data_IF_753232932116
#
_entry.id   IF_753232932116
#
_cell.length_a   1.000
_cell.length_b   1.000
_cell.length_c   1.000
_cell.angle_alpha   90.00
_cell.angle_beta   90.00
_cell.angle_gamma   90.00
#
_symmetry.space_group_name_H-M   'P 1'
#
loop_
_entity.id
_entity.type
_entity.pdbx_description
1 polymer ?
#
# COMPACT_ATOMS: atom_id res chain seq x y z
N UNK A 1 -9.10 -30.67 -82.03
CA UNK A 1 -8.49 -31.29 -80.35
C UNK A 1 -8.43 -29.78 -79.54
N UNK A 2 -8.87 -30.07 -78.36
CA UNK A 2 -8.79 -28.61 -77.85
C UNK A 2 -7.42 -27.88 -77.37
N UNK A 3 -8.01 -26.32 -77.33
CA UNK A 3 -6.65 -25.42 -76.83
C UNK A 3 -7.04 -24.87 -75.16
N UNK A 4 -6.42 -26.10 -74.38
CA UNK A 4 -6.62 -25.14 -73.24
C UNK A 4 -5.64 -23.37 -72.81
N UNK A 5 -6.11 -22.61 -73.08
CA UNK A 5 -5.58 -21.61 -72.54
C UNK A 5 -5.74 -21.50 -70.97
N UNK A 6 -4.33 -21.50 -69.85
CA UNK A 6 -4.23 -21.22 -69.16
C UNK A 6 -4.16 -19.81 -68.52
N UNK A 7 -4.81 -18.70 -67.59
CA UNK A 7 -4.87 -17.37 -67.17
C UNK A 7 -4.25 -17.58 -65.98
N UNK A 8 -2.89 -17.18 -65.85
CA UNK A 8 -2.36 -16.89 -64.29
C UNK A 8 -2.66 -15.33 -63.83
N UNK A 9 -3.72 -15.78 -62.61
CA UNK A 9 -4.62 -14.34 -61.87
C UNK A 9 -2.99 -14.44 -60.98
N UNK A 10 -2.55 -13.55 -61.06
CA UNK A 10 -2.17 -13.06 -59.90
C UNK A 10 -2.55 -12.90 -58.60
N UNK A 11 -2.88 -13.14 -57.62
CA UNK A 11 -3.39 -12.88 -56.37
C UNK A 11 -2.46 -12.15 -55.86
N UNK A 12 -2.37 -10.63 -55.76
CA UNK A 12 -1.59 -9.62 -54.76
C UNK A 12 -2.62 -9.49 -53.45
N UNK A 13 -1.84 -10.25 -52.53
CA UNK A 13 -2.84 -10.25 -51.42
C UNK A 13 -2.20 -9.08 -50.25
N UNK A 14 -2.97 -7.83 -50.16
CA UNK A 14 -2.26 -7.11 -49.15
C UNK A 14 -2.91 -7.29 -48.04
N UNK A 15 -1.76 -7.66 -47.21
CA UNK A 15 -1.19 -7.91 -45.54
C UNK A 15 -1.65 -6.71 -45.06
N UNK A 16 -2.84 -5.93 -44.50
CA UNK A 16 -2.82 -5.07 -43.34
C UNK A 16 -2.38 -5.42 -42.08
N UNK A 17 -1.20 -5.40 -41.87
CA UNK A 17 -0.79 -4.99 -40.52
C UNK A 17 -1.42 -3.67 -39.41
N UNK A 18 -2.41 -4.64 -38.91
CA UNK A 18 -2.70 -3.39 -37.50
C UNK A 18 -1.27 -3.66 -36.78
N UNK A 19 -0.87 -2.34 -36.71
CA UNK A 19 0.09 -1.81 -35.80
C UNK A 19 -1.15 -1.49 -34.22
N UNK A 20 -1.04 -2.34 -33.48
CA UNK A 20 -1.94 -1.95 -32.31
C UNK A 20 -0.56 -0.80 -31.79
N UNK A 21 -1.19 0.68 -31.69
CA UNK A 21 -0.90 1.64 -31.28
C UNK A 21 -0.24 1.39 -29.42
N UNK A 22 0.74 1.01 -29.25
CA UNK A 22 0.90 1.20 -27.53
C UNK A 22 0.53 2.32 -27.13
N UNK A 23 -0.03 2.21 -26.05
CA UNK A 23 -0.95 3.25 -25.70
C UNK A 23 0.43 4.07 -24.92
N UNK A 24 0.22 5.38 -24.80
CA UNK A 24 1.18 6.10 -24.42
C UNK A 24 1.57 5.81 -22.75
N UNK A 25 2.77 5.82 -22.03
CA UNK A 25 2.87 5.21 -20.60
C UNK A 25 2.43 6.85 -19.99
N UNK A 26 1.64 6.39 -18.86
CA UNK A 26 1.20 7.01 -17.99
C UNK A 26 1.94 8.51 -16.95
N UNK A 27 1.81 9.55 -16.93
CA UNK A 27 2.59 10.52 -16.12
C UNK A 27 2.23 10.23 -14.86
N UNK A 28 3.32 10.38 -14.22
CA UNK A 28 3.27 9.86 -12.60
C UNK A 28 4.17 11.52 -11.78
N UNK A 29 3.51 11.96 -11.05
CA UNK A 29 4.29 13.18 -9.75
C UNK A 29 4.53 12.43 -8.93
N UNK A 30 5.75 12.24 -8.79
CA UNK A 30 6.54 11.75 -7.83
C UNK A 30 7.04 12.83 -6.81
N UNK A 31 6.32 12.82 -5.63
CA UNK A 31 6.97 13.89 -4.42
C UNK A 31 7.68 13.17 -3.70
N UNK A 32 8.61 13.55 -3.02
CA UNK A 32 9.65 12.91 -1.99
C UNK A 32 10.18 14.17 -1.28
N UNK A 33 8.98 14.80 -1.13
CA UNK A 33 9.46 15.91 0.47
C UNK A 33 9.26 15.36 1.35
N UNK A 34 10.34 16.04 2.34
CA UNK A 34 10.31 16.15 3.65
C UNK A 34 10.19 17.63 4.59
N UNK A 35 9.24 17.47 5.57
CA UNK A 35 8.64 18.57 6.01
C UNK A 35 8.35 17.97 7.40
N UNK A 36 9.67 17.20 7.88
CA UNK A 36 9.59 16.54 9.13
C UNK A 36 11.13 15.24 9.33
N UNK A 37 10.99 14.43 9.69
CA UNK A 37 12.10 13.12 9.17
C UNK A 37 12.38 12.85 8.30
N UNK A 38 13.47 12.83 7.59
CA UNK A 38 13.61 12.74 6.08
C UNK A 38 14.60 11.31 6.24
N UNK A 39 14.19 10.21 5.24
CA UNK A 39 14.42 9.00 5.21
C UNK A 39 15.66 9.42 4.04
N UNK A 40 16.89 8.15 4.62
CA UNK A 40 18.08 8.49 3.86
C UNK A 40 17.54 8.26 2.33
N UNK A 41 16.30 7.33 2.09
CA UNK A 41 16.27 7.19 0.45
C UNK A 41 15.87 7.99 -0.62
N UNK A 42 14.99 9.12 0.53
CA UNK A 42 14.89 10.50 -0.68
C UNK A 42 15.77 11.54 0.10
N UNK A 43 16.99 11.46 0.37
CA UNK A 43 18.11 12.06 0.49
C UNK A 43 18.96 12.85 -1.43
N UNK A 44 18.73 13.62 -1.48
CA UNK A 44 19.28 14.26 -2.91
C UNK A 44 20.36 14.88 -2.44
N UNK A 45 21.48 14.84 -3.84
CA UNK A 45 23.08 15.59 -3.36
C UNK A 45 22.57 16.57 -4.72
N UNK A 46 22.30 17.79 -3.47
CA UNK A 46 22.11 19.41 -4.64
C UNK A 46 21.17 19.16 -5.71
N UNK A 47 21.21 19.22 -6.69
CA UNK A 47 19.95 19.02 -8.23
C UNK A 47 20.05 17.59 -8.73
N UNK A 48 20.47 16.34 -7.98
CA UNK A 48 20.86 14.70 -8.40
C UNK A 48 18.91 14.95 -7.64
N UNK A 49 18.15 13.29 -8.56
CA UNK A 49 17.18 12.57 -8.07
C UNK A 49 18.03 11.87 -6.41
N UNK A 50 17.05 11.54 -6.10
CA UNK A 50 17.33 10.23 -4.88
C UNK A 50 16.65 9.12 -5.12
N UNK A 51 17.40 8.15 -4.50
CA UNK A 51 17.30 6.48 -4.77
C UNK A 51 16.13 6.41 -5.12
N UNK A 52 14.67 6.90 -4.73
CA UNK A 52 13.27 6.65 -4.79
C UNK A 52 12.64 6.69 -6.21
N UNK A 53 13.27 8.14 -6.06
CA UNK A 53 13.53 8.82 -7.74
C UNK A 53 14.01 8.07 -9.18
N UNK A 54 15.14 7.79 -8.50
CA UNK A 54 15.61 6.99 -9.65
C UNK A 54 15.17 5.04 -9.94
N UNK A 55 14.79 4.70 -9.03
CA UNK A 55 14.14 3.61 -8.68
C UNK A 55 12.79 3.52 -9.67
N UNK A 56 11.85 4.45 -9.43
CA UNK A 56 10.78 4.55 -9.93
C UNK A 56 10.63 5.22 -11.27
N UNK A 57 11.78 6.17 -11.51
CA UNK A 57 12.39 6.30 -13.46
C UNK A 57 12.36 4.68 -13.88
N UNK A 58 13.49 4.14 -13.49
CA UNK A 58 13.90 3.16 -14.56
C UNK A 58 12.97 2.32 -14.30
N UNK A 59 12.08 1.86 -13.38
CA UNK A 59 11.23 0.55 -13.39
C UNK A 59 9.42 1.18 -14.09
N UNK A 60 9.56 2.53 -14.10
CA UNK A 60 8.49 3.05 -15.06
C UNK A 60 8.97 2.62 -16.69
N UNK A 61 10.21 3.37 -16.92
CA UNK A 61 11.14 3.03 -18.38
C UNK A 61 10.99 1.80 -18.93
N UNK A 62 11.03 0.89 -18.22
CA UNK A 62 11.06 -0.57 -17.78
C UNK A 62 9.86 -1.36 -18.67
N UNK A 63 9.14 -1.09 -17.91
CA UNK A 63 8.05 -1.98 -17.83
C UNK A 63 7.23 -1.14 -19.17
N UNK A 64 7.36 0.48 -19.41
CA UNK A 64 6.43 0.89 -20.44
C UNK A 64 5.49 1.55 -19.49
N UNK A 65 4.92 1.17 -18.35
CA UNK A 65 4.03 1.61 -18.01
C UNK A 65 3.31 3.02 -17.43
N UNK A 66 5.10 3.51 -17.17
CA UNK A 66 4.91 5.37 -16.65
C UNK A 66 6.03 5.60 -17.24
N UNK A 67 6.07 6.71 -17.02
CA UNK A 67 6.90 8.14 -16.51
C UNK A 67 6.78 9.04 -15.76
N UNK A 68 7.89 9.15 -14.66
CA UNK A 68 8.40 10.36 -13.48
C UNK A 68 8.14 12.02 -13.98
N UNK A 69 7.52 13.07 -13.05
CA UNK A 69 8.04 14.19 -12.90
C UNK A 69 8.20 14.23 -11.32
N UNK A 70 9.90 14.72 -11.16
CA UNK A 70 9.75 14.76 -9.62
C UNK A 70 9.94 15.91 -9.21
N UNK A 71 9.59 15.79 -7.84
CA UNK A 71 10.26 17.08 -7.36
C UNK A 71 9.85 16.84 -5.64
N UNK A 72 10.74 17.74 -4.83
CA UNK A 72 10.36 18.05 -3.60
C UNK A 72 10.18 19.19 -3.03
N UNK A 73 9.55 20.75 -3.77
CA UNK A 73 8.79 21.38 -3.34
C UNK A 73 7.28 21.16 -3.86
N UNK A 74 6.39 20.64 -2.70
CA UNK A 74 5.09 19.91 -3.14
C UNK A 74 4.25 21.40 -3.12
N UNK A 75 4.31 22.55 -3.04
CA UNK A 75 3.52 23.59 -3.16
C UNK A 75 4.11 24.30 -4.41
N UNK A 76 4.73 24.11 -4.90
CA UNK A 76 4.82 24.06 -6.52
C UNK A 76 4.44 23.03 -7.40
N UNK A 77 4.75 22.16 -6.73
CA UNK A 77 3.98 20.99 -7.81
C UNK A 77 2.65 20.94 -8.31
N UNK A 78 2.03 20.75 -6.65
CA UNK A 78 0.52 20.05 -6.23
C UNK A 78 0.06 21.51 -6.25
N UNK A 79 -0.60 22.28 -7.85
CA UNK A 79 -1.68 22.89 -8.12
C UNK A 79 -2.67 22.56 -9.00
N UNK A 80 -3.74 22.94 -9.11
CA UNK A 80 -5.18 21.88 -10.27
C UNK A 80 -4.44 22.67 -11.62
N UNK A 81 -3.48 23.40 -11.89
CA UNK A 81 -3.24 23.40 -13.02
C UNK A 81 -2.11 22.57 -13.37
N UNK A 82 -0.81 22.44 -12.94
CA UNK A 82 0.37 21.51 -12.67
C UNK A 82 -0.46 19.90 -12.80
N UNK A 83 -1.35 20.05 -11.87
CA UNK A 83 -2.05 18.33 -12.13
C UNK A 83 -2.70 17.54 -13.02
N UNK A 84 -3.37 18.73 -14.30
CA UNK A 84 -3.90 18.20 -15.29
C UNK A 84 -3.24 17.57 -16.12
N UNK A 85 -1.62 17.63 -15.90
CA UNK A 85 -0.71 16.83 -17.27
C UNK A 85 -0.47 15.29 -16.49
N UNK A 86 -1.44 15.15 -15.46
CA UNK A 86 -0.96 13.78 -14.35
C UNK A 86 -1.95 12.90 -14.33
N UNK A 87 -1.46 11.74 -13.89
CA UNK A 87 -2.24 10.35 -14.72
C UNK A 87 -2.59 10.22 -13.50
N UNK A 88 -1.35 10.17 -12.29
CA UNK A 88 -1.61 9.87 -10.62
C UNK A 88 -0.17 10.74 -10.24
N UNK A 89 -0.17 10.18 -9.00
CA UNK A 89 0.86 10.86 -8.13
C UNK A 89 1.33 9.48 -6.74
N UNK A 90 2.64 9.59 -6.99
CA UNK A 90 3.34 9.25 -5.93
C UNK A 90 3.96 9.59 -4.87
N UNK A 91 3.85 9.29 -3.54
CA UNK A 91 4.75 9.90 -2.40
C UNK A 91 5.55 9.21 -1.63
N UNK A 92 6.65 9.78 -1.30
CA UNK A 92 7.54 9.21 -0.32
C UNK A 92 7.83 10.56 0.86
N UNK A 93 6.56 10.68 1.93
CA UNK A 93 7.10 11.96 2.39
C UNK A 93 6.64 11.91 3.32
N UNK A 94 7.34 13.23 4.36
CA UNK A 94 6.99 13.19 5.84
C UNK A 94 6.22 14.96 6.19
N UNK A 95 5.22 14.87 7.04
CA UNK A 95 5.05 15.97 7.47
C UNK A 95 4.14 16.74 6.85
N UNK A 96 3.80 18.28 7.17
CA UNK A 96 2.97 19.33 6.66
C UNK A 96 3.61 19.89 5.52
N UNK A 97 3.09 19.19 4.28
CA UNK A 97 3.71 19.67 3.20
C UNK A 97 3.16 20.85 2.36
N UNK A 98 1.46 21.29 2.49
CA UNK A 98 1.01 22.18 1.78
C UNK A 98 0.18 23.10 3.15
N UNK A 99 -0.14 23.96 2.65
CA UNK A 99 -0.71 25.48 3.88
C UNK A 99 -2.47 24.45 2.98
N UNK A 100 -2.91 24.83 4.39
CA UNK A 100 -5.12 24.72 4.61
C UNK A 100 -5.07 25.57 3.30
N UNK A 101 -6.40 25.42 2.34
CA UNK A 101 -6.98 25.51 1.10
C UNK A 101 -6.87 24.74 0.12
N UNK A 102 -6.44 25.82 -0.94
CA UNK A 102 -6.94 25.36 -2.15
C UNK A 102 -5.55 23.51 -2.60
N UNK A 103 -4.49 24.36 -2.72
CA UNK A 103 -3.47 23.05 -2.66
C UNK A 103 -3.66 21.90 -2.36
N UNK A 104 -4.23 21.61 -0.68
CA UNK A 104 -4.79 20.77 -0.35
C UNK A 104 -6.35 19.76 -0.78
N UNK A 105 -6.89 20.58 -1.32
CA UNK A 105 -8.14 20.55 -2.04
C UNK A 105 -8.03 20.04 -3.62
N UNK A 106 -6.65 20.74 -4.20
CA UNK A 106 -6.29 20.13 -5.56
C UNK A 106 -6.10 19.13 -5.46
N UNK A 107 -5.37 18.33 -4.52
CA UNK A 107 -4.75 16.54 -4.17
C UNK A 107 -5.90 16.08 -4.05
N UNK A 108 -6.78 16.24 -2.98
CA UNK A 108 -7.99 15.35 -3.07
C UNK A 108 -9.08 15.54 -3.75
N UNK A 109 -9.20 16.13 -4.96
CA UNK A 109 -10.09 16.27 -6.21
C UNK A 109 -9.40 15.76 -7.39
N UNK A 110 -8.01 15.92 -7.19
CA UNK A 110 -7.58 15.24 -8.44
C UNK A 110 -7.44 13.40 -7.97
N UNK A 111 -7.19 13.34 -6.97
CA UNK A 111 -7.22 11.86 -6.23
C UNK A 111 -8.74 11.52 -6.81
N UNK A 112 -10.02 12.32 -6.13
CA UNK A 112 -11.47 11.77 -6.21
C UNK A 112 -11.90 11.65 -7.52
N UNK A 113 -11.41 12.72 -8.54
CA UNK A 113 -11.42 12.53 -10.45
C UNK A 113 -11.29 11.35 -10.95
N UNK A 114 -10.11 10.44 -10.49
CA UNK A 114 -10.01 9.15 -10.78
C UNK A 114 -8.66 8.58 -11.10
N UNK A 115 -7.75 9.81 -10.43
CA UNK A 115 -6.45 9.24 -10.57
C UNK A 115 -5.95 8.50 -9.72
N UNK A 116 -4.77 7.86 -9.73
CA UNK A 116 -3.77 6.89 -9.35
C UNK A 116 -3.43 7.66 -7.89
N UNK A 117 -3.22 7.51 -6.65
CA UNK A 117 -2.19 8.03 -5.48
C UNK A 117 -1.66 6.20 -5.55
N UNK A 118 -0.35 6.72 -5.17
CA UNK A 118 0.58 5.42 -4.65
C UNK A 118 1.54 5.66 -3.68
N UNK A 119 1.54 5.26 -2.19
CA UNK A 119 2.18 5.64 -0.83
C UNK A 119 2.81 4.66 -0.83
N UNK A 120 4.58 4.98 -0.36
CA UNK A 120 4.79 4.37 0.15
C UNK A 120 5.67 4.57 1.34
N UNK A 121 5.66 3.47 2.47
CA UNK A 121 6.37 4.09 3.56
C UNK A 121 5.93 4.82 4.29
N UNK A 122 6.52 6.39 4.75
CA UNK A 122 6.74 7.49 4.97
C UNK A 122 5.43 8.02 4.38
N UNK A 123 4.66 8.11 3.39
CA UNK A 123 3.69 8.45 2.87
C UNK A 123 2.38 8.64 4.51
N UNK A 124 2.22 7.83 5.04
CA UNK A 124 1.44 7.80 6.38
C UNK A 124 2.22 8.28 7.75
N UNK A 125 2.78 9.01 7.34
CA UNK A 125 3.70 10.08 8.24
C UNK A 125 3.14 11.13 7.58
N UNK A 126 2.75 11.63 6.88
CA UNK A 126 2.64 12.90 5.89
C UNK A 126 1.05 13.35 6.52
N UNK A 127 0.55 14.60 6.91
CA UNK A 127 -0.60 15.38 6.61
C UNK A 127 -1.29 14.98 7.85
N UNK A 128 -0.24 14.27 9.23
CA UNK A 128 -1.40 14.22 10.24
C UNK A 128 -2.11 14.90 10.63
N UNK A 129 -2.55 15.80 10.74
CA UNK A 129 -3.52 17.51 10.89
C UNK A 129 -4.30 17.50 10.06
N UNK A 130 -4.38 17.09 8.65
CA UNK A 130 -5.42 16.78 7.89
C UNK A 130 -6.12 15.33 7.87
N UNK A 131 -7.85 16.07 8.32
CA UNK A 131 -8.16 14.76 8.23
C UNK A 131 -8.39 14.07 6.89
N UNK A 132 -8.73 14.69 5.74
CA UNK A 132 -8.74 14.41 4.50
C UNK A 132 -7.68 13.47 4.03
N UNK A 133 -6.61 13.53 4.29
CA UNK A 133 -5.06 13.08 3.54
C UNK A 133 -5.36 11.97 4.80
N UNK A 134 -5.43 11.56 5.90
CA UNK A 134 -5.49 10.65 6.77
C UNK A 134 -6.58 9.62 6.83
N UNK A 135 -7.85 10.07 6.41
CA UNK A 135 -9.33 9.11 6.01
C UNK A 135 -8.75 8.49 4.36
N UNK A 136 -8.31 9.18 3.59
CA UNK A 136 -7.88 8.69 2.45
C UNK A 136 -6.86 7.69 2.40
N UNK A 137 -5.45 8.23 3.00
CA UNK A 137 -4.80 7.08 2.73
C UNK A 137 -4.88 5.66 3.85
N UNK A 138 -5.92 5.98 5.08
CA UNK A 138 -5.99 5.19 5.98
C UNK A 138 -5.39 4.82 6.80
N UNK A 139 -4.47 5.62 8.22
CA UNK A 139 -3.82 5.25 8.20
C UNK A 139 -3.10 6.47 8.90
N UNK A 140 -2.75 7.21 9.74
CA UNK A 140 -1.37 7.85 10.20
C UNK A 140 -0.45 7.06 11.00
N UNK A 141 1.14 7.70 10.95
CA UNK A 141 2.17 7.23 11.74
C UNK A 141 1.88 7.10 12.92
N UNK A 142 2.29 6.51 13.74
CA UNK A 142 2.12 6.15 15.58
C UNK A 142 3.11 5.55 15.95
N UNK A 143 3.91 5.36 15.29
CA UNK A 143 5.19 4.52 15.81
C UNK A 143 6.10 3.33 14.90
N UNK A 144 7.13 2.93 15.74
CA UNK A 144 7.66 1.56 14.88
C UNK A 144 8.35 0.92 15.44
N UNK A 145 7.37 0.13 16.13
CA UNK A 145 7.54 -1.44 17.10
C UNK A 145 8.74 -2.53 16.54
N UNK A 146 8.47 -2.58 15.16
CA UNK A 146 9.53 -2.88 14.22
C UNK A 146 10.50 -2.51 13.79
N UNK A 147 11.91 -2.13 14.20
CA UNK A 147 12.63 -1.36 13.10
C UNK A 147 13.30 -1.38 11.93
N UNK A 148 13.92 -0.61 11.65
CA UNK A 148 14.59 -1.34 10.22
C UNK A 148 15.44 -2.14 10.12
N UNK A 149 16.38 -3.03 11.48
CA UNK A 149 16.91 -3.72 10.79
C UNK A 149 16.53 -5.26 11.74
N UNK A 150 15.16 -5.42 11.36
CA UNK A 150 14.24 -6.44 11.99
C UNK A 150 13.51 -7.24 10.83
N UNK A 151 13.99 -8.33 10.71
CA UNK A 151 13.29 -9.35 9.38
C UNK A 151 11.99 -10.19 10.37
N UNK A 152 11.01 -10.04 9.44
CA UNK A 152 9.98 -10.20 9.47
C UNK A 152 9.09 -10.97 8.73
N UNK A 153 8.13 -11.71 9.52
CA UNK A 153 7.28 -12.53 8.31
C UNK A 153 6.04 -11.63 8.16
N UNK A 154 5.50 -12.08 7.54
CA UNK A 154 4.43 -11.66 5.78
C UNK A 154 3.46 -12.20 5.65
N UNK A 155 2.23 -12.31 5.94
CA UNK A 155 1.00 -13.08 5.43
C UNK A 155 0.43 -12.65 3.84
N UNK A 156 0.52 -12.91 3.20
CA UNK A 156 -0.54 -12.41 1.77
C UNK A 156 -1.52 -13.19 1.81
N UNK A 157 -2.73 -12.12 2.18
CA UNK A 157 -4.19 -12.84 2.72
C UNK A 157 -4.84 -12.78 0.80
N UNK A 158 -4.12 -12.40 -0.07
CA UNK A 158 -4.85 -12.30 -1.64
C UNK A 158 -3.53 -13.14 -2.05
N UNK A 159 -3.08 -13.68 -2.63
CA UNK A 159 -2.12 -14.31 -3.42
C UNK A 159 -1.86 -14.35 -5.07
N UNK A 160 -2.95 -13.71 -5.30
CA UNK A 160 -3.62 -14.04 -6.71
C UNK A 160 -4.36 -12.37 -7.22
N UNK A 161 -3.80 -11.44 -6.23
CA UNK A 161 -4.31 -10.36 -6.25
C UNK A 161 -2.83 -9.80 -7.37
N UNK A 162 -2.83 -9.03 -8.35
CA UNK A 162 -1.61 -8.38 -8.74
C UNK A 162 -1.09 -7.87 -8.31
N UNK A 163 -1.41 -6.82 -7.59
CA UNK A 163 -0.50 -5.92 -6.87
C UNK A 163 0.48 -6.72 -5.60
N UNK A 164 0.01 -7.92 -5.43
CA UNK A 164 0.72 -8.79 -4.47
C UNK A 164 1.33 -10.16 -5.00
N UNK A 165 0.67 -10.42 -5.92
CA UNK A 165 1.30 -12.00 -6.59
C UNK A 165 2.63 -12.13 -6.47
N UNK A 166 3.49 -11.56 -6.76
CA UNK A 166 4.38 -11.36 -6.87
C UNK A 166 5.51 -11.91 -5.43
N UNK A 167 5.03 -11.87 -4.09
CA UNK A 167 5.24 -12.14 -3.03
C UNK A 167 4.59 -13.41 -2.24
N UNK A 168 4.25 -14.01 -3.37
CA UNK A 168 3.96 -15.34 -2.88
C UNK A 168 2.71 -15.16 -1.51
N UNK A 169 2.50 -16.61 -0.87
CA UNK A 169 1.67 -16.81 0.52
C UNK A 169 2.10 -15.59 1.37
N UNK A 170 3.91 -16.09 1.85
CA UNK A 170 4.09 -15.72 2.36
C UNK A 170 5.34 -15.62 2.26
N UNK A 171 5.95 -14.32 3.04
CA UNK A 171 7.67 -14.03 3.21
C UNK A 171 7.84 -13.19 3.78
N UNK A 172 9.81 -13.10 4.22
CA UNK A 172 10.13 -12.65 4.67
C UNK A 172 10.72 -11.50 4.61
N UNK A 173 10.86 -10.12 5.36
CA UNK A 173 11.67 -9.13 4.75
C UNK A 173 12.02 -8.06 5.62
N UNK A 174 13.42 -7.82 5.73
CA UNK A 174 14.12 -6.73 6.70
C UNK A 174 13.30 -5.08 6.20
N UNK A 175 12.76 -5.22 7.05
CA UNK A 175 12.05 -3.46 6.92
C UNK A 175 11.82 -3.10 8.37
N UNK A 176 11.91 -1.16 8.57
CA UNK A 176 10.66 -0.73 9.45
C UNK A 176 9.31 -1.03 9.35
N UNK A 177 8.80 -1.43 10.28
CA UNK A 177 6.79 -1.37 9.74
C UNK A 177 6.41 -0.46 11.36
N UNK A 178 5.38 0.13 10.45
CA UNK A 178 4.71 1.13 11.42
C UNK A 178 3.65 0.56 11.82
N UNK A 179 2.81 1.20 13.07
CA UNK A 179 1.42 1.11 13.34
C UNK A 179 1.30 2.77 13.24
N UNK A 180 -0.48 2.35 13.45
CA UNK A 180 -0.85 3.96 12.69
C UNK A 180 -2.28 3.92 13.72
N UNK A 181 -1.85 5.21 13.78
CA UNK A 181 -3.72 5.87 14.06
C UNK A 181 -4.59 6.03 12.93
N UNK A 182 -5.87 6.14 13.45
CA UNK A 182 -7.07 6.65 12.75
C UNK A 182 -7.39 5.59 11.11
N UNK A 183 -6.72 4.18 11.61
CA UNK A 183 -7.04 3.25 10.61
C UNK A 183 -8.93 2.64 10.78
N UNK A 184 -9.40 2.71 9.47
CA UNK A 184 -10.32 2.11 9.72
C UNK A 184 -10.17 0.94 9.39
N UNK A 185 -10.72 -0.37 9.39
CA UNK A 185 -10.91 -1.26 8.69
C UNK A 185 -11.96 -2.04 7.94
N UNK A 186 -12.80 -0.81 7.98
CA UNK A 186 -14.16 -0.93 7.07
C UNK A 186 -13.69 0.18 5.50
N UNK A 187 -12.50 0.55 5.71
CA UNK A 187 -12.28 1.63 4.57
C UNK A 187 -11.36 0.94 3.61
N UNK A 188 -11.01 -0.20 3.54
CA UNK A 188 -9.88 -0.73 2.77
C UNK A 188 -9.86 -2.01 3.20
N UNK A 189 -8.88 -2.69 1.73
CA UNK A 189 -9.05 -4.24 1.29
C UNK A 189 -7.28 -4.39 1.87
N UNK A 190 -6.72 -5.42 2.86
CA UNK A 190 -6.04 -5.12 3.47
C UNK A 190 -5.48 -6.01 2.96
N UNK A 191 -4.19 -6.28 1.73
CA UNK A 191 -3.68 -7.57 1.03
C UNK A 191 -2.59 -8.28 1.72
N UNK A 192 -1.69 -7.28 2.53
CA UNK A 192 -0.90 -7.99 3.44
C UNK A 192 -0.77 -7.91 4.54
N UNK A 193 -0.39 -8.41 5.87
CA UNK A 193 -0.10 -8.11 7.04
C UNK A 193 0.92 -8.62 7.67
N UNK A 194 2.05 -8.36 8.64
CA UNK A 194 2.67 -8.68 9.80
C UNK A 194 2.17 -10.24 9.76
N UNK A 195 2.76 -11.44 9.98
CA UNK A 195 3.10 -12.22 10.11
C UNK A 195 3.06 -12.85 11.92
N UNK A 196 2.86 -12.26 12.78
CA UNK A 196 2.81 -12.02 14.13
C UNK A 196 3.36 -13.39 14.76
N UNK A 197 3.23 -15.07 14.37
CA UNK A 197 3.93 -15.88 14.28
C UNK A 197 5.11 -16.45 13.95
N UNK A 198 5.57 -15.60 12.97
CA UNK A 198 6.89 -15.86 12.13
C UNK A 198 7.41 -13.93 12.22
N UNK A 199 7.20 -13.42 13.21
CA UNK A 199 7.69 -11.80 13.61
C UNK A 199 7.73 -12.18 15.14
N UNK A 200 8.56 -11.02 16.10
CA UNK A 200 8.86 -11.04 17.35
C UNK A 200 6.98 -10.04 17.52
N UNK A 201 6.32 -10.54 18.05
CA UNK A 201 5.06 -9.69 18.50
C UNK A 201 5.46 -8.65 19.66
N UNK A 202 5.35 -7.16 18.98
CA UNK A 202 5.58 -5.72 20.02
C UNK A 202 4.16 -5.69 20.68
N UNK A 203 3.29 -5.73 19.87
CA UNK A 203 1.72 -5.54 20.26
C UNK A 203 0.59 -6.41 20.33
N UNK A 204 -0.69 -6.58 20.66
CA UNK A 204 -1.54 -7.95 20.66
C UNK A 204 -2.58 -7.04 19.65
N UNK A 205 -1.96 -7.03 18.89
CA UNK A 205 -3.23 -6.46 17.51
C UNK A 205 -2.72 -6.51 16.00
N UNK A 206 -3.63 -6.66 15.08
CA UNK A 206 -3.19 -6.67 13.45
C UNK A 206 -2.70 -5.71 13.05
N UNK A 207 -0.97 -5.82 12.20
CA UNK A 207 -0.77 -4.60 11.63
C UNK A 207 -0.78 -4.77 9.86
N UNK A 208 -1.74 -3.92 9.39
CA UNK A 208 -2.02 -4.43 8.32
C UNK A 208 -0.75 -3.50 7.76
N UNK A 209 0.20 -4.04 6.44
CA UNK A 209 1.50 -3.53 5.65
C UNK A 209 1.26 -3.06 4.37
N UNK A 210 0.24 -3.68 3.73
CA UNK A 210 -0.33 -2.81 2.34
C UNK A 210 -1.74 -3.13 2.18
N UNK A 211 -2.39 -2.35 2.06
CA UNK A 211 -3.57 -2.30 1.33
C UNK A 211 -4.38 -1.46 0.32
N UNK A 212 -5.24 -1.64 -0.10
CA UNK A 212 -6.08 -0.93 -1.70
C UNK A 212 -7.07 -0.24 -0.90
N UNK A 213 -8.15 0.77 -1.67
CA UNK A 213 -9.45 1.14 -1.68
C UNK A 213 -9.22 2.02 -3.08
N UNK A 214 -10.72 2.11 -3.50
CA UNK A 214 -11.16 3.26 -3.73
C UNK A 214 -11.90 4.36 -3.07
N UNK A 215 -11.33 5.77 -3.91
CA UNK A 215 -11.75 7.06 -3.11
C UNK A 215 -11.99 8.02 -3.99
N UNK A 216 -13.46 8.23 -3.95
CA UNK A 216 -13.94 8.85 -5.19
C UNK A 216 -14.27 8.03 -6.48
N UNK A 217 -13.51 8.32 -7.26
CA UNK A 217 -13.40 7.63 -9.01
C UNK A 217 -12.03 7.02 -8.71
N UNK A 218 -11.17 7.33 -8.31
CA UNK A 218 -9.90 6.99 -7.73
C UNK A 218 -9.62 5.79 -7.20
N UNK A 219 -8.33 5.30 -7.45
CA UNK A 219 -7.26 4.29 -6.76
C UNK A 219 -6.17 4.21 -5.82
N UNK A 220 -6.22 4.30 -4.69
CA UNK A 220 -5.58 4.26 -3.56
C UNK A 220 -4.32 3.11 -3.42
N UNK A 221 -3.23 3.04 -3.62
CA UNK A 221 -2.41 1.85 -2.85
C UNK A 221 -1.29 2.15 -1.97
N UNK A 222 -1.03 1.28 -0.82
CA UNK A 222 -0.50 1.85 0.12
C UNK A 222 0.56 0.63 0.27
N UNK A 223 1.21 1.02 0.45
CA UNK A 223 2.94 -0.55 1.38
C UNK A 223 3.27 0.42 1.97
N UNK A 224 3.99 -0.14 3.39
CA UNK A 224 4.45 0.27 4.45
C UNK A 224 5.96 0.07 4.42
N UNK A 225 6.24 -0.97 3.07
CA UNK A 225 8.06 -1.43 3.08
C UNK A 225 8.42 -0.11 2.64
N UNK A 226 9.25 0.04 2.29
CA UNK A 226 10.44 1.01 1.65
C UNK A 226 11.20 1.75 2.52
N UNK A 227 11.33 1.54 3.89
CA UNK A 227 12.20 2.55 5.08
C UNK A 227 13.40 2.23 4.34
N UNK A 228 14.09 0.71 4.07
CA UNK A 228 15.77 0.55 3.68
C UNK A 228 15.92 0.81 2.03
N UNK A 229 16.95 1.49 2.21
CA UNK A 229 17.32 1.50 0.58
C UNK A 229 17.91 0.59 -0.15
N UNK A 230 17.81 -0.73 0.58
CA UNK A 230 18.12 -2.38 0.03
C UNK A 230 16.58 -2.76 -0.37
N UNK A 231 15.53 -1.70 0.13
CA UNK A 231 14.14 -2.68 -0.32
C UNK A 231 14.12 -1.73 -1.99
N UNK A 232 14.37 -0.87 -2.19
CA UNK A 232 13.85 -0.37 -3.06
C UNK A 232 15.02 -0.94 -4.33
N UNK A 233 16.11 -1.22 -3.93
CA UNK A 233 16.90 -2.34 -4.75
C UNK A 233 16.35 -3.75 -5.15
N UNK A 234 15.72 -4.33 -4.48
CA UNK A 234 14.86 -5.47 -4.71
C UNK A 234 13.76 -5.54 -5.91
N UNK A 235 14.00 -6.77 -6.34
CA UNK A 235 13.29 -6.75 -7.80
C UNK A 235 12.07 -7.25 -7.50
N UNK A 236 11.39 -7.64 -6.79
CA UNK A 236 9.99 -8.33 -5.81
C UNK A 236 9.61 -6.87 -5.43
N UNK A 237 10.11 -6.44 -4.93
CA UNK A 237 9.53 -4.84 -4.31
C UNK A 237 9.29 -3.99 -5.50
N UNK A 238 10.23 -4.03 -6.47
CA UNK A 238 10.20 -3.02 -7.34
C UNK A 238 9.05 -3.61 -8.44
N UNK A 239 8.74 -4.95 -8.70
CA UNK A 239 7.48 -5.55 -9.18
C UNK A 239 6.08 -5.61 -8.54
N UNK A 240 6.30 -5.02 -7.18
CA UNK A 240 4.93 -4.87 -6.59
C UNK A 240 4.57 -3.51 -6.44
N UNK A 241 5.50 -2.70 -6.81
CA UNK A 241 5.31 -0.87 -7.38
C UNK A 241 4.68 -0.93 -8.64
N UNK A 242 5.55 -1.48 -9.48
CA UNK A 242 4.93 -1.85 -10.95
C UNK A 242 3.55 -2.21 -11.29
N UNK A 243 2.79 -3.11 -10.25
CA UNK A 243 2.30 -3.49 -10.28
C UNK A 243 0.90 -3.06 -9.63
N UNK A 244 1.33 -2.02 -8.35
CA UNK A 244 0.47 -0.93 -7.71
C UNK A 244 0.16 0.04 -8.28
N UNK A 245 1.12 0.36 -9.49
CA UNK A 245 0.79 1.64 -10.29
C UNK A 245 -0.04 1.46 -11.58
N UNK A 246 -0.17 -0.13 -11.93
CA UNK A 246 -0.82 -0.92 -13.02
C UNK A 246 -2.55 -0.39 -12.41
N UNK A 247 -2.50 -1.23 -11.23
CA UNK A 247 -3.66 -1.44 -10.54
C UNK A 247 -4.68 -0.01 -10.47
N UNK A 248 -3.12 0.80 -9.52
CA UNK A 248 -3.99 2.32 -9.47
C UNK A 248 -4.61 3.34 -10.57
N UNK A 249 -3.49 2.67 -11.72
CA UNK A 249 -3.88 3.58 -12.89
C UNK A 249 -4.85 2.74 -13.83
N UNK A 250 -5.48 1.68 -12.91
CA UNK A 250 -6.52 0.99 -13.85
C UNK A 250 -6.18 0.55 -15.24
N UNK A 251 -5.18 0.00 -15.32
CA UNK A 251 -4.52 -1.13 -16.32
C UNK A 251 -4.55 -1.96 -15.94
N UNK A 252 -4.57 -2.98 -14.70
CA UNK A 252 -5.49 -4.11 -14.22
C UNK A 252 -6.23 -3.79 -13.32
N UNK A 253 -7.18 -5.23 -13.35
CA UNK A 253 -8.23 -5.19 -12.08
C UNK A 253 -7.91 -5.87 -11.39
N UNK A 254 -8.10 -5.25 -10.18
CA UNK A 254 -8.32 -6.14 -8.91
C UNK A 254 -9.38 -5.99 -7.83
N UNK A 255 -9.75 -6.62 -6.74
CA UNK A 255 -10.71 -6.20 -6.07
C UNK A 255 -10.15 -5.04 -5.13
N UNK A 256 -11.06 -4.06 -4.48
CA UNK A 256 -10.66 -3.11 -3.75
C UNK A 256 -11.55 -2.97 -2.57
N UNK A 257 -12.59 -3.47 -2.78
CA UNK A 257 -14.06 -3.87 -1.18
C UNK A 257 -13.27 -4.32 0.05
N UNK A 258 -13.82 -3.59 0.81
CA UNK A 258 -12.64 -4.05 2.05
C UNK A 258 -13.27 -5.26 2.72
N UNK A 259 -11.95 -5.23 3.21
CA UNK A 259 -12.61 -6.74 3.70
C UNK A 259 -12.01 -7.11 5.73
N UNK A 260 -12.88 -6.44 6.00
CA UNK A 260 -13.10 -6.09 7.68
C UNK A 260 -13.09 -7.33 8.32
N UNK A 261 -13.53 -8.79 7.80
CA UNK A 261 -14.04 -10.04 8.59
C UNK A 261 -12.18 -10.71 8.85
N UNK A 262 -11.73 -10.62 7.62
CA UNK A 262 -10.38 -10.72 7.52
C UNK A 262 -9.25 -9.87 8.81
N UNK A 263 -9.47 -8.86 8.30
CA UNK A 263 -8.68 -8.23 9.04
C UNK A 263 -8.82 -7.79 11.03
N UNK A 264 -10.55 -8.79 10.89
CA UNK A 264 -11.33 -9.06 12.26
C UNK A 264 -10.25 -10.34 12.67
N UNK A 265 -10.32 -11.56 11.91
CA UNK A 265 -9.74 -12.70 12.52
C UNK A 265 -7.91 -12.61 12.94
N UNK A 266 -7.29 -11.78 11.62
CA UNK A 266 -6.06 -11.21 12.40
C UNK A 266 -6.00 -10.76 13.48
N UNK A 267 -6.22 -9.85 13.59
CA UNK A 267 -6.87 -9.57 14.77
C UNK A 267 -6.75 -10.11 16.28
N UNK A 268 -7.68 -11.14 16.23
CA UNK A 268 -7.88 -12.27 16.95
C UNK A 268 -6.54 -13.25 17.05
N UNK A 269 -6.46 -13.47 16.11
CA UNK A 269 -4.61 -14.16 15.92
C UNK A 269 -3.37 -13.66 17.12
N UNK A 270 -3.49 -11.80 16.11
CA UNK A 270 -2.49 -11.37 17.02
C UNK A 270 -2.12 -11.10 18.66
N UNK A 271 -3.56 -10.89 18.87
CA UNK A 271 -3.98 -10.70 20.30
C UNK A 271 -3.81 -12.35 21.01
N UNK A 272 -4.16 -12.93 20.67
CA UNK A 272 -4.13 -14.56 21.51
C UNK A 272 -2.67 -15.00 21.30
N UNK A 273 -1.88 -14.82 20.09
CA UNK A 273 -0.37 -14.65 20.23
C UNK A 273 0.18 -14.10 21.30
N UNK A 274 0.18 -12.47 21.39
CA UNK A 274 0.68 -11.85 22.40
C UNK A 274 0.35 -12.29 24.02
N UNK A 275 -1.12 -12.33 24.07
CA UNK A 275 -1.87 -12.63 25.77
C UNK A 275 -1.07 -13.95 25.54
N UNK A 276 -1.27 -14.45 24.82
CA UNK A 276 -0.82 -16.43 25.28
C UNK A 276 0.82 -16.05 26.13
N UNK A 277 1.46 -15.50 25.26
CA UNK A 277 3.32 -15.55 25.75
C UNK A 277 2.77 -14.49 26.89
N UNK A 278 2.17 -13.42 26.88
CA UNK A 278 2.46 -12.11 27.92
C UNK A 278 1.82 -13.02 29.36
N UNK A 279 1.37 -13.81 29.39
CA UNK A 279 0.36 -14.31 30.63
C UNK A 279 0.38 -15.99 30.85
N UNK A 280 1.58 -16.47 29.92
CA UNK A 280 1.80 -17.98 30.36
C UNK A 280 0.55 -18.95 30.11
N UNK A 281 -0.42 -18.69 29.16
CA UNK A 281 -1.88 -19.33 28.62
C UNK A 281 -1.04 -20.57 27.39
N UNK A 282 -2.11 -21.08 27.33
CA UNK A 282 -2.55 -22.55 26.49
C UNK A 282 -2.49 -21.02 25.10
N UNK A 283 -1.82 -21.17 23.92
CA UNK A 283 -1.93 -20.38 22.64
C UNK A 283 -3.39 -21.11 21.91
N UNK A 284 -2.93 -22.43 21.93
CA UNK A 284 -4.37 -23.09 21.00
C UNK A 284 -5.66 -23.37 20.99
N UNK A 285 -6.22 -23.35 22.77
CA UNK A 285 -6.89 -22.89 23.57
C UNK A 285 -7.76 -21.59 23.05
N UNK A 286 -6.33 -20.72 23.40
CA UNK A 286 -7.19 -19.41 23.85
C UNK A 286 -7.69 -18.94 22.42
N UNK A 287 -6.92 -19.34 21.67
CA UNK A 287 -6.80 -18.69 19.76
C UNK A 287 -8.37 -19.53 19.41
N UNK A 288 -8.52 -21.27 19.59
CA UNK A 288 -10.10 -21.63 19.45
C UNK A 288 -11.27 -20.53 19.92
N UNK A 289 -10.57 -20.29 21.55
CA UNK A 289 -11.92 -19.83 22.14
C UNK A 289 -12.57 -18.41 21.61
N UNK A 290 -11.35 -17.84 21.30
CA UNK A 290 -11.47 -16.40 20.81
C UNK A 290 -12.06 -16.15 19.06
N UNK A 291 -11.64 -17.39 18.29
CA UNK A 291 -12.07 -17.17 17.14
C UNK A 291 -14.07 -17.29 16.92
N UNK A 292 -14.33 -18.65 18.18
CA UNK A 292 -15.34 -18.34 18.05
C UNK A 292 -15.96 -17.76 18.33
N UNK A 293 -16.03 -16.42 18.46
CA UNK A 293 -16.16 -15.10 19.07
C UNK A 293 -16.14 -13.92 17.82
N UNK A 294 -15.50 -14.76 16.45
CA UNK A 294 -15.07 -13.58 15.31
C UNK A 294 -16.12 -13.26 14.86
N UNK A 295 -17.04 -13.52 14.88
CA UNK A 295 -18.98 -12.88 14.14
C UNK A 295 -19.09 -11.87 15.41
N UNK A 296 -18.71 -11.95 17.02
CA UNK A 296 -19.32 -11.00 17.32
C UNK A 296 -18.95 -9.55 17.35
N UNK A 297 -19.73 -8.96 16.93
CA UNK A 297 -19.06 -7.17 16.64
C UNK A 297 -18.62 -6.58 18.04
N UNK A 298 -18.80 -6.60 19.27
CA UNK A 298 -18.74 -5.81 20.11
C UNK A 298 -17.55 -6.58 20.45
N UNK A 299 -17.25 -8.00 20.59
CA UNK A 299 -15.91 -8.68 21.05
C UNK A 299 -15.07 -8.55 20.30
N UNK A 300 -15.08 -8.07 18.58
CA UNK A 300 -13.60 -7.30 17.80
C UNK A 300 -13.77 -6.12 17.90
N UNK A 301 -15.09 -5.04 18.39
CA UNK A 301 -14.41 -4.03 19.07
C UNK A 301 -13.72 -3.86 20.26
N UNK A 302 -13.86 -5.02 20.98
CA UNK A 302 -13.03 -4.78 22.34
C UNK A 302 -11.55 -5.45 22.21
N UNK A 303 -11.04 -6.30 21.48
CA UNK A 303 -10.13 -6.71 20.76
C UNK A 303 -8.90 -5.53 19.99
N UNK A 304 -9.72 -4.46 18.80
CA UNK A 304 -9.19 -3.86 18.38
C UNK A 304 -8.94 -2.56 19.26
N UNK A 305 -10.07 -2.57 20.93
CA UNK A 305 -9.87 -1.10 21.66
C UNK A 305 -8.05 -1.20 22.43
N UNK A 306 -7.67 -2.53 22.32
CA UNK A 306 -6.76 -3.02 22.69
C UNK A 306 -5.52 -2.55 22.12
N UNK A 307 -6.21 -2.11 20.80
CA UNK A 307 -5.41 -1.77 19.29
C UNK A 307 -4.55 -0.66 19.53
N UNK A 308 -4.33 -0.21 18.77
CA UNK A 308 -4.25 1.49 17.96
C UNK A 308 -3.70 2.80 19.00
N UNK A 309 -5.01 2.90 20.04
CA UNK A 309 -5.40 4.21 21.12
C UNK A 309 -4.97 3.72 22.28
N UNK A 310 -4.72 2.22 22.43
CA UNK A 310 -4.12 1.96 24.15
C UNK A 310 -2.72 1.98 24.18
N UNK A 311 -1.93 1.81 22.57
CA UNK A 311 -0.71 1.47 22.81
C UNK A 311 -0.14 0.07 23.19
N UNK A 312 -1.38 -0.70 23.55
CA UNK A 312 -1.21 -2.22 23.29
C UNK A 312 -0.29 -2.97 24.09
N UNK A 313 -0.22 -2.19 25.19
CA UNK A 313 0.20 -3.12 26.46
C UNK A 313 -0.11 -2.69 27.97
N UNK A 314 -1.99 -2.28 27.67
CA UNK A 314 -2.51 -2.18 28.78
C UNK A 314 -3.02 -3.57 29.17
N UNK A 315 -2.63 -3.93 30.49
CA UNK A 315 -2.97 -5.25 30.67
C UNK A 315 -4.45 -4.97 31.15
N UNK A 316 -4.63 -4.07 31.80
CA UNK A 316 -6.37 -4.58 32.30
C UNK A 316 -7.41 -4.52 30.68
N UNK A 317 -7.05 -3.57 29.63
CA UNK A 317 -7.41 -4.24 28.19
C UNK A 317 -7.60 -5.30 28.07
N UNK A 318 -6.21 -5.96 27.86
CA UNK A 318 -6.08 -7.52 27.84
C UNK A 318 -7.06 -8.17 28.78
N UNK A 319 -6.95 -8.18 30.31
CA UNK A 319 -7.71 -9.10 31.08
C UNK A 319 -9.39 -8.89 30.61
N UNK A 320 -9.67 -7.75 30.21
CA UNK A 320 -10.95 -7.28 29.87
C UNK A 320 -11.49 -8.08 28.70
N UNK A 321 -10.68 -8.35 27.38
CA UNK A 321 -10.56 -9.41 26.29
C UNK A 321 -11.17 -10.96 26.99
N UNK A 322 -9.82 -11.05 27.87
CA UNK A 322 -9.50 -12.51 28.33
C UNK A 322 -10.89 -12.92 29.21
N UNK A 323 -11.78 -11.94 29.98
CA UNK A 323 -13.06 -12.11 30.49
C UNK A 323 -13.85 -12.44 29.80
N UNK A 324 -14.07 -11.98 28.46
CA UNK A 324 -15.48 -12.12 27.26
C UNK A 324 -15.23 -13.44 26.90
N UNK A 325 -13.37 -13.76 26.83
CA UNK A 325 -13.58 -15.52 25.95
C UNK A 325 -13.75 -16.47 26.85
N UNK A 326 -13.96 -16.62 28.28
CA UNK A 326 -14.00 -17.62 29.40
C UNK A 326 -15.57 -17.82 29.42
#
# INVERSE_FOLDING_TARGET
MIFHKFLMAAVCGLFLFNTIAEAAPKKILVITQSAGFRHQPVNRKGKETCQVEDVLAKIGKSSGIFTTVNSQNSIEAITRDNLKQFDGIFFYTTGMLLPDGDPREALMDFIKSGKGFVGAHSAADTFKKYQGYVSMINGSFAGHPWNAGSNNGFLNHEPTHPTVAMLGKEFMWKDEIYQYNNFDPSAVRVLFSLNMAKSKPQMPYHVPVCWVRNYGKGRVFFTNLGHNGSTWENETFQKHLIEGFKWSLKLTDGPAEPNPELQAKESIKAFALFASQKMNLDHDKLLKDMMAKSGDAKFIKLVRENGWKSKGRNMDLIKAVLAEVK
#
